data_IF_211983939954
#
_entry.id   IF_211983939954
#
_cell.length_a   1.000
_cell.length_b   1.000
_cell.length_c   1.000
_cell.angle_alpha   90.00
_cell.angle_beta   90.00
_cell.angle_gamma   90.00
#
_symmetry.space_group_name_H-M   'P 1'
#
loop_
_entity.id
_entity.type
_entity.pdbx_description
1 polymer ?
#
# COMPACT_ATOMS: atom_id res chain seq x y z
N UNK A 1 39.84 -38.73 -7.23
CA UNK A 1 39.87 -38.15 -6.01
C UNK A 1 40.81 -36.86 -6.04
N UNK A 2 41.45 -36.36 -6.86
CA UNK A 2 42.19 -35.47 -6.64
C UNK A 2 41.55 -33.61 -7.71
N UNK A 3 40.88 -34.22 -8.09
CA UNK A 3 39.70 -33.38 -9.01
C UNK A 3 38.65 -32.74 -8.05
N UNK A 4 38.11 -33.63 -7.04
CA UNK A 4 37.01 -33.62 -6.31
C UNK A 4 37.92 -32.41 -4.97
N UNK A 5 39.28 -32.64 -4.29
CA UNK A 5 39.65 -32.22 -3.12
C UNK A 5 39.91 -30.64 -4.30
N UNK A 6 40.15 -30.21 -5.20
CA UNK A 6 40.57 -29.05 -6.26
C UNK A 6 39.20 -28.05 -5.93
N UNK A 7 38.11 -28.30 -6.15
CA UNK A 7 36.58 -27.95 -5.47
C UNK A 7 36.20 -27.57 -4.49
N UNK A 8 37.35 -28.05 -3.55
CA UNK A 8 36.86 -27.66 -2.47
C UNK A 8 37.99 -26.97 -1.53
N UNK A 9 39.05 -26.71 -2.11
CA UNK A 9 39.55 -25.51 -1.96
C UNK A 9 39.82 -24.35 -2.10
N UNK A 10 38.88 -23.77 -2.70
CA UNK A 10 38.17 -22.42 -3.39
C UNK A 10 37.49 -21.85 -2.14
N UNK A 11 37.76 -21.82 -0.93
CA UNK A 11 37.31 -21.19 0.19
C UNK A 11 36.14 -19.51 -0.70
N UNK A 12 35.48 -19.35 -0.39
CA UNK A 12 34.61 -18.30 -1.12
C UNK A 12 35.56 -16.50 -0.51
N UNK A 13 35.96 -16.30 -1.24
CA UNK A 13 36.68 -15.05 -0.76
C UNK A 13 36.01 -14.30 -0.31
N UNK A 14 36.59 -14.05 0.78
CA UNK A 14 35.51 -12.64 1.67
C UNK A 14 35.37 -11.30 0.99
N UNK A 15 34.14 -10.86 1.10
CA UNK A 15 33.66 -10.23 0.24
C UNK A 15 34.42 -8.62 0.79
N UNK A 16 34.82 -7.56 -0.28
CA UNK A 16 35.34 -6.37 0.15
C UNK A 16 34.74 -5.74 1.06
N UNK A 17 35.03 -4.95 2.03
CA UNK A 17 34.40 -4.58 3.01
C UNK A 17 33.45 -3.70 2.92
N UNK A 18 33.50 -2.66 1.44
CA UNK A 18 32.25 -1.95 0.83
C UNK A 18 31.51 -3.03 0.34
N UNK A 19 31.28 -4.07 -0.29
CA UNK A 19 30.42 -5.24 -0.45
C UNK A 19 29.39 -6.05 0.61
N UNK A 20 30.12 -6.02 1.69
CA UNK A 20 29.69 -6.26 2.96
C UNK A 20 28.80 -5.64 3.28
N UNK A 21 29.17 -4.20 3.87
CA UNK A 21 28.67 -2.59 4.62
C UNK A 21 27.05 -2.59 3.31
N UNK A 22 27.31 -2.85 1.84
CA UNK A 22 25.97 -2.65 0.79
C UNK A 22 25.51 -3.78 1.54
N UNK A 23 25.67 -4.95 1.41
CA UNK A 23 25.03 -6.32 1.55
C UNK A 23 23.94 -5.85 3.06
N UNK A 24 24.52 -5.26 4.38
CA UNK A 24 24.03 -5.63 5.25
C UNK A 24 23.15 -4.54 5.23
N UNK A 25 23.57 -3.54 4.61
CA UNK A 25 21.98 -1.84 4.42
C UNK A 25 21.88 -2.28 3.87
N UNK A 26 21.31 -3.23 2.66
CA UNK A 26 20.85 -3.54 1.59
C UNK A 26 19.73 -4.55 2.05
N UNK A 27 20.15 -5.79 2.92
CA UNK A 27 19.11 -6.29 3.93
C UNK A 27 18.25 -5.63 4.94
N UNK A 28 18.78 -4.48 5.14
CA UNK A 28 18.07 -3.99 6.50
C UNK A 28 17.14 -2.92 5.85
N UNK A 29 17.52 -2.13 4.56
CA UNK A 29 16.60 -1.62 4.00
C UNK A 29 15.43 -2.75 3.25
N UNK A 30 15.78 -3.74 2.80
CA UNK A 30 14.41 -4.63 2.61
C UNK A 30 13.69 -5.17 3.53
N UNK A 31 14.00 -5.55 4.79
CA UNK A 31 13.63 -6.48 6.01
C UNK A 31 12.62 -4.66 6.08
N UNK A 32 12.85 -3.45 6.01
CA UNK A 32 12.00 -2.39 6.14
C UNK A 32 10.89 -2.32 5.56
N UNK A 33 11.12 -2.38 4.29
CA UNK A 33 10.16 -2.25 3.26
C UNK A 33 9.49 -3.62 3.34
N UNK A 34 9.73 -4.85 3.77
CA UNK A 34 8.32 -6.05 3.84
C UNK A 34 8.02 -5.75 5.20
N UNK A 35 8.91 -5.22 6.10
CA UNK A 35 7.55 -4.99 7.61
C UNK A 35 6.44 -3.65 7.02
N UNK A 36 6.68 -3.20 6.01
CA UNK A 36 5.93 -1.57 5.36
C UNK A 36 4.80 -1.81 4.39
N UNK A 37 4.89 -2.84 3.65
CA UNK A 37 4.18 -3.67 2.52
C UNK A 37 3.35 -4.76 3.02
N UNK A 38 4.18 -5.43 3.73
CA UNK A 38 3.65 -7.07 3.94
C UNK A 38 2.07 -6.86 4.35
N UNK A 39 1.82 -5.88 5.76
CA UNK A 39 0.77 -5.78 5.98
C UNK A 39 -0.31 -5.69 5.24
N UNK A 40 -0.07 -4.98 4.33
CA UNK A 40 -0.95 -4.45 3.48
C UNK A 40 -1.67 -5.52 2.14
N UNK A 41 -0.75 -6.69 1.80
CA UNK A 41 -0.96 -7.82 1.50
C UNK A 41 -1.71 -8.76 1.96
N UNK A 42 -1.34 -8.69 3.72
CA UNK A 42 -1.84 -9.64 4.13
C UNK A 42 -3.47 -9.21 4.69
N UNK A 43 -3.57 -7.94 4.90
CA UNK A 43 -4.95 -6.92 4.97
C UNK A 43 -5.99 -7.04 3.95
N UNK A 44 -5.06 -6.84 2.31
CA UNK A 44 -6.37 -7.39 1.45
C UNK A 44 -7.07 -8.87 1.05
N UNK A 45 -5.84 -9.90 2.10
CA UNK A 45 -5.90 -11.75 1.60
C UNK A 45 -7.05 -11.63 2.58
N UNK A 46 -7.47 -11.42 3.92
CA UNK A 46 -8.03 -11.13 4.91
C UNK A 46 -9.57 -10.53 4.95
N UNK A 47 -9.66 -9.41 4.29
CA UNK A 47 -10.87 -8.75 3.76
C UNK A 47 -11.03 -9.29 2.84
N UNK A 48 -10.60 -10.09 1.80
CA UNK A 48 -11.38 -10.71 0.61
C UNK A 48 -11.77 -9.51 -0.42
N UNK A 49 -10.99 -8.40 -0.10
CA UNK A 49 -11.37 -7.17 -0.90
C UNK A 49 -10.27 -5.95 -1.00
N UNK A 50 -10.13 -5.50 -2.00
CA UNK A 50 -9.14 -4.82 -2.58
C UNK A 50 -9.91 -3.22 -2.59
N UNK A 51 -10.83 -2.65 -2.05
CA UNK A 51 -11.75 -1.75 -2.28
C UNK A 51 -10.73 -0.56 -1.87
N UNK A 52 -10.25 -0.59 -0.81
CA UNK A 52 -9.00 0.85 -0.63
C UNK A 52 -8.28 1.22 -1.50
N UNK A 53 -7.49 0.25 -2.84
CA UNK A 53 -6.51 0.38 -3.67
C UNK A 53 -7.73 1.16 -5.42
N UNK A 54 -6.34 1.78 -5.39
CA UNK A 54 -7.31 2.39 -7.11
C UNK A 54 -5.93 1.68 -8.33
N UNK A 55 -7.07 0.57 -8.67
CA UNK A 55 -6.19 -0.04 -10.09
C UNK A 55 -5.17 0.94 -10.96
N UNK A 56 -5.55 2.22 -10.71
CA UNK A 56 -4.81 3.10 -11.76
C UNK A 56 -3.80 3.65 -11.01
N UNK A 57 -3.26 3.57 -9.74
CA UNK A 57 -2.57 4.19 -9.03
C UNK A 57 -1.08 2.29 -9.48
N UNK A 58 -1.94 1.56 -8.63
CA UNK A 58 -1.39 0.55 -9.34
C UNK A 58 -0.38 0.02 -9.78
N UNK A 59 -0.93 -0.03 -11.63
CA UNK A 59 -0.35 0.14 -12.82
C UNK A 59 0.52 1.28 -12.62
N UNK A 60 0.66 2.69 -12.41
CA UNK A 60 1.63 3.21 -12.54
C UNK A 60 2.56 2.81 -11.44
N UNK A 61 2.48 2.48 -10.37
CA UNK A 61 3.60 1.71 -9.59
C UNK A 61 4.41 0.30 -10.35
N UNK A 62 3.29 -0.31 -10.62
CA UNK A 62 4.13 -1.43 -11.20
C UNK A 62 5.02 -0.85 -12.11
N UNK A 63 4.61 0.10 -13.12
CA UNK A 63 5.78 0.74 -14.51
C UNK A 63 6.62 1.50 -14.06
N UNK A 64 6.69 1.99 -12.35
CA UNK A 64 7.68 2.68 -11.98
C UNK A 64 8.34 1.68 -11.29
N UNK A 65 8.71 0.39 -10.76
CA UNK A 65 8.89 -0.51 -10.29
C UNK A 65 9.82 -1.32 -11.48
N UNK A 66 9.14 -1.49 -12.64
CA UNK A 66 9.54 -1.73 -14.12
C UNK A 66 10.79 -1.06 -14.26
N UNK A 67 10.54 0.02 -14.61
CA UNK A 67 11.67 1.02 -14.86
C UNK A 67 13.04 0.67 -14.49
N UNK A 68 12.12 1.29 -12.89
CA UNK A 68 13.36 0.88 -11.97
C UNK A 68 14.45 -0.53 -11.93
N UNK A 69 13.78 -1.29 -11.46
CA UNK A 69 14.80 -3.04 -11.94
C UNK A 69 15.17 -2.66 -12.92
N UNK A 70 14.77 -2.55 -14.42
CA UNK A 70 15.26 -2.19 -15.63
C UNK A 70 16.48 -1.47 -15.97
N UNK A 71 16.03 -0.53 -15.11
CA UNK A 71 17.20 0.83 -15.03
C UNK A 71 18.49 0.22 -13.92
N UNK A 72 18.48 -0.46 -13.05
CA UNK A 72 19.20 -1.09 -11.96
C UNK A 72 20.23 -1.96 -12.68
N UNK A 73 19.60 -3.06 -13.44
CA UNK A 73 19.70 -4.34 -14.12
C UNK A 73 20.82 -3.24 -15.17
N UNK A 74 20.81 -2.69 -16.32
CA UNK A 74 20.94 -1.55 -16.97
C UNK A 74 22.17 -1.20 -16.82
N UNK A 75 22.24 -0.48 -15.54
CA UNK A 75 23.42 0.02 -14.86
C UNK A 75 24.31 -0.50 -14.02
N UNK A 76 24.04 -2.18 -13.90
CA UNK A 76 25.16 -2.71 -12.84
C UNK A 76 24.94 -2.00 -11.56
N UNK A 77 23.70 -1.56 -11.15
CA UNK A 77 24.23 -1.22 -9.56
C UNK A 77 24.59 -2.61 -8.40
N UNK A 78 24.52 -1.79 -6.91
CA UNK A 78 25.07 -2.95 -6.11
C UNK A 78 23.47 -4.41 -6.16
N UNK A 79 24.18 -5.03 -6.12
CA UNK A 79 23.15 -6.67 -6.06
C UNK A 79 22.01 -6.35 -4.63
N UNK A 80 22.11 -5.64 -4.17
CA UNK A 80 20.84 -5.45 -2.78
C UNK A 80 19.84 -4.21 -3.76
N UNK A 81 20.39 -3.69 -4.59
CA UNK A 81 19.35 -2.03 -5.07
C UNK A 81 18.37 -3.41 -6.01
N UNK A 82 19.18 -4.41 -6.72
CA UNK A 82 18.32 -5.46 -7.65
C UNK A 82 17.55 -5.77 -7.13
N UNK A 83 17.96 -6.61 -6.28
CA UNK A 83 17.14 -7.48 -4.84
C UNK A 83 15.78 -6.59 -4.40
N UNK A 84 16.39 -5.69 -3.92
CA UNK A 84 15.07 -4.41 -3.85
C UNK A 84 13.69 -4.19 -4.76
N UNK A 85 14.46 -3.76 -5.87
CA UNK A 85 13.69 -3.32 -7.02
C UNK A 85 12.77 -4.41 -7.45
N UNK A 86 13.66 -5.97 -7.51
CA UNK A 86 12.94 -6.90 -7.86
C UNK A 86 11.62 -7.08 -6.96
N UNK A 87 11.70 -7.00 -5.39
CA UNK A 87 11.09 -7.51 -4.62
C UNK A 87 10.14 -6.72 -4.62
N UNK A 88 10.20 -5.59 -4.61
CA UNK A 88 8.42 -4.69 -5.40
C UNK A 88 7.96 -4.78 -6.45
N UNK A 89 8.77 -5.03 -7.64
CA UNK A 89 8.05 -5.34 -9.01
C UNK A 89 7.27 -6.56 -8.26
N UNK A 90 7.75 -7.87 -7.67
CA UNK A 90 6.69 -9.14 -7.27
C UNK A 90 5.62 -8.76 -6.43
N UNK A 91 5.87 -7.43 -5.73
CA UNK A 91 4.82 -6.95 -4.28
C UNK A 91 3.98 -6.24 -4.89
N UNK A 92 3.96 -5.79 -6.18
CA UNK A 92 3.10 -4.75 -7.21
C UNK A 92 2.40 -5.90 -7.65
N UNK A 93 3.10 -7.33 -8.34
CA UNK A 93 2.02 -8.27 -9.12
C UNK A 93 1.28 -8.50 -8.36
N UNK A 94 1.64 -8.97 -7.13
CA UNK A 94 0.62 -9.60 -6.11
C UNK A 94 -0.07 -8.68 -5.51
N UNK A 95 0.03 -7.76 -5.45
CA UNK A 95 -1.25 -6.80 -5.12
C UNK A 95 -2.02 -6.50 -5.99
N UNK A 96 -2.14 -6.53 -7.80
CA UNK A 96 -2.87 -6.22 -9.09
C UNK A 96 -3.02 -7.62 -8.82
N UNK A 97 -2.56 -8.62 -8.39
CA UNK A 97 -3.42 -10.10 -8.74
C UNK A 97 -4.36 -10.12 -7.63
N UNK A 98 -4.33 -9.83 -6.36
CA UNK A 98 -5.28 -9.60 -5.44
C UNK A 98 -6.50 -8.56 -5.62
N UNK A 99 -6.09 -7.20 -6.34
CA UNK A 99 -7.25 -6.37 -6.38
C UNK A 99 -8.26 -6.47 -7.73
N UNK A 100 -7.30 -7.09 -8.65
CA UNK A 100 -8.27 -8.05 -9.74
C UNK A 100 -9.23 -8.83 -9.63
N UNK A 101 -8.39 -10.10 -8.62
CA UNK A 101 -9.35 -11.13 -8.56
C UNK A 101 -10.89 -10.84 -7.42
N UNK A 102 -10.20 -10.07 -6.37
CA UNK A 102 -11.31 -9.61 -5.32
C UNK A 102 -12.10 -8.94 -5.67
N UNK A 103 -12.11 -7.64 -6.64
CA UNK A 103 -12.68 -6.80 -7.44
C UNK A 103 -13.74 -7.51 -8.25
N UNK A 104 -13.41 -8.51 -8.91
CA UNK A 104 -14.17 -9.52 -9.92
C UNK A 104 -14.83 -10.18 -9.20
N UNK A 105 -14.44 -11.10 -8.23
CA UNK A 105 -15.21 -11.80 -7.51
C UNK A 105 -16.16 -11.13 -6.97
N UNK A 106 -15.96 -10.29 -6.19
CA UNK A 106 -17.47 -9.18 -4.82
C UNK A 106 -18.09 -8.40 -6.47
N UNK A 107 -17.76 -8.10 -7.32
CA UNK A 107 -18.71 -7.23 -8.49
C UNK A 107 -19.66 -8.87 -9.08
N UNK A 108 -18.93 -9.78 -9.25
CA UNK A 108 -20.53 -10.78 -9.92
C UNK A 108 -20.75 -11.20 -8.46
N UNK A 109 -20.78 -11.27 -7.15
CA UNK A 109 -21.33 -11.58 -5.60
C UNK A 109 -22.63 -10.55 -5.96
N UNK A 110 -21.51 -9.15 -5.81
CA UNK A 110 -23.26 -7.57 -5.82
C UNK A 110 -24.15 -8.14 -7.02
N UNK A 111 -24.03 -8.75 -8.43
CA UNK A 111 -24.92 -8.46 -9.25
C UNK A 111 -25.66 -9.25 -9.09
N UNK A 112 -25.32 -10.72 -8.51
CA UNK A 112 -26.20 -12.34 -8.28
C UNK A 112 -26.74 -12.12 -6.88
N UNK A 113 -26.59 -10.63 -6.20
CA UNK A 113 -27.52 -10.57 -5.10
C UNK A 113 -28.54 -9.81 -5.31
N UNK A 114 -28.03 -8.76 -6.24
CA UNK A 114 -29.42 -7.88 -7.13
C UNK A 114 -30.22 -8.53 -7.78
N UNK A 115 -29.89 -8.99 -8.91
CA UNK A 115 -30.81 -10.05 -9.41
C UNK A 115 -31.81 -10.82 -8.58
N UNK A 116 -31.42 -11.56 -7.29
CA UNK A 116 -32.34 -12.23 -6.43
C UNK A 116 -32.92 -11.44 -6.05
N UNK A 117 -32.63 -9.99 -5.58
CA UNK A 117 -33.35 -8.67 -5.13
C UNK A 117 -34.83 -8.79 -5.87
N UNK A 118 -34.44 -8.60 -7.26
CA UNK A 118 -35.47 -8.03 -8.15
C UNK A 118 -36.15 -9.40 -8.54
N UNK A 119 -36.10 -10.55 -8.59
CA UNK A 119 -37.04 -11.52 -8.74
C UNK A 119 -37.94 -11.89 -7.44
N UNK A 120 -37.44 -11.19 -6.00
CA UNK A 120 -38.69 -11.64 -5.04
C UNK A 120 -39.23 -10.29 -5.02
N UNK A 121 -39.09 -9.41 -5.33
CA UNK A 121 -40.00 -8.00 -5.26
C UNK A 121 -40.94 -8.50 -6.03
N UNK A 122 -40.96 -9.23 -7.65
CA UNK A 122 -41.72 -9.49 -8.90
C UNK A 122 -42.86 -10.72 -8.62
N UNK A 123 -42.31 -11.67 -7.60
CA UNK A 123 -42.78 -12.52 -6.84
C UNK A 123 -43.62 -12.20 -5.52
N UNK A 124 -43.33 -11.25 -5.03
CA UNK A 124 -44.49 -10.64 -3.95
C UNK A 124 -45.95 -9.61 -4.72
N UNK A 125 -45.45 -9.12 -5.61
CA UNK A 125 -46.66 -8.22 -6.50
C UNK A 125 -47.17 -8.79 -7.27
N UNK A 126 -46.98 -10.25 -7.64
CA UNK A 126 -47.85 -11.44 -8.21
C UNK A 126 -48.62 -12.03 -7.37
N UNK A 127 -48.36 -12.23 -6.02
CA UNK A 127 -49.33 -12.68 -4.62
C UNK A 127 -49.67 -11.90 -4.12
N UNK A 128 -49.60 -10.05 -4.17
CA UNK A 128 -50.76 -9.28 -3.61
C UNK A 128 -51.97 -9.13 -4.53
N UNK A 129 -51.99 -9.47 -6.15
CA UNK A 129 -53.06 -9.31 -6.93
C UNK A 129 -54.53 -10.40 -7.06
N UNK A 130 -53.56 -11.66 -6.52
CA UNK A 130 -54.23 -12.45 -6.59
C UNK A 130 -54.91 -13.05 -5.40
N UNK A 131 -56.28 -11.85 -4.81
CA UNK A 131 -57.07 -12.08 -3.77
C UNK A 131 -58.50 -12.44 -4.33
N UNK A 132 -59.08 -13.73 -4.06
CA UNK A 132 -60.64 -14.35 -4.56
C UNK A 132 -61.27 -13.24 -3.95
N UNK A 133 -62.20 -12.46 -5.06
CA UNK A 133 -63.24 -11.41 -4.47
C UNK A 133 -64.93 -12.46 -4.42
N UNK A 134 -64.66 -13.05 -3.23
CA UNK A 134 -66.13 -13.46 -2.76
C UNK A 134 -66.97 -12.53 -2.25
N UNK A 135 -68.51 -11.68 -3.17
CA UNK A 135 -69.27 -11.31 -2.14
C UNK A 135 -69.34 -11.41 -0.73
N UNK A 136 -69.98 -9.99 -0.49
CA UNK A 136 -71.02 -9.60 0.10
C UNK A 136 -71.42 -8.11 0.48
N UNK A 137 -71.58 -7.21 -0.33
CA UNK A 137 -73.20 -6.25 0.32
C UNK A 137 -72.43 -4.85 1.67
N UNK A 138 -73.10 -3.75 1.05
CA UNK A 138 -73.83 -2.62 1.56
C UNK A 138 -72.57 -0.93 2.17
N UNK A 139 -73.40 -0.70 1.13
CA UNK A 139 -74.33 1.08 1.96
C UNK A 139 -73.09 2.20 2.06
N UNK A 140 -73.17 3.33 1.33
CA UNK A 140 -73.73 4.81 1.75
C UNK A 140 -72.66 5.42 1.10
N UNK A 141 -72.81 6.92 0.45
CA UNK A 141 -72.81 7.93 0.62
C UNK A 141 -71.54 8.67 -0.19
N UNK A 142 -72.46 9.55 -1.03
CA UNK A 142 -71.77 10.31 -1.88
C UNK A 142 -70.65 11.97 -0.86
N UNK A 143 -69.70 12.23 -1.82
CA UNK A 143 -69.30 13.01 -1.59
C UNK A 143 -68.14 13.72 -3.07
N UNK A 144 -68.74 14.39 -4.01
CA UNK A 144 -67.93 14.17 -5.49
C UNK A 144 -66.97 15.79 -5.37
N UNK A 145 -65.96 15.31 -5.61
CA UNK A 145 -65.16 16.50 -6.06
C UNK A 145 -63.78 16.50 -7.12
N UNK A 146 -63.93 16.37 -7.92
CA UNK A 146 -63.52 17.51 -9.21
C UNK A 146 -61.86 17.01 -9.56
N UNK A 147 -61.65 15.83 -10.54
CA UNK A 147 -60.07 15.78 -10.96
C UNK A 147 -60.46 15.69 -12.18
N UNK A 148 -60.05 16.38 -12.76
CA UNK A 148 -59.68 16.30 -14.54
C UNK A 148 -58.99 15.41 -15.07
N UNK A 149 -59.59 14.90 -16.20
CA UNK A 149 -58.82 13.78 -17.16
C UNK A 149 -57.28 14.58 -17.72
N UNK A 150 -56.28 13.10 -17.21
CA UNK A 150 -55.02 13.67 -17.83
C UNK A 150 -54.95 13.22 -19.15
N UNK A 151 -54.10 13.10 -20.09
CA UNK A 151 -53.95 12.93 -21.32
C UNK A 151 -53.20 11.17 -21.06
N UNK A 152 -53.40 10.51 -22.49
CA UNK A 152 -52.46 9.23 -22.45
C UNK A 152 -50.89 9.26 -22.76
N UNK A 153 -49.97 8.68 -22.27
CA UNK A 153 -48.66 8.76 -22.19
C UNK A 153 -47.61 8.79 -23.08
N UNK A 154 -47.32 9.69 -23.36
CA UNK A 154 -46.08 9.85 -24.82
C UNK A 154 -44.75 8.99 -24.05
N UNK A 155 -43.87 8.21 -25.16
CA UNK A 155 -42.72 7.32 -24.84
C UNK A 155 -41.28 8.16 -24.14
N UNK A 156 -41.57 8.54 -23.50
CA UNK A 156 -40.39 9.97 -22.49
C UNK A 156 -40.58 9.42 -21.69
N UNK A 157 -41.63 8.98 -20.61
CA UNK A 157 -41.86 8.74 -18.72
C UNK A 157 -40.85 7.50 -18.41
N UNK A 158 -40.03 8.08 -17.08
CA UNK A 158 -39.32 6.95 -16.70
C UNK A 158 -40.34 6.49 -15.85
N UNK A 159 -40.14 5.16 -15.92
CA UNK A 159 -40.79 3.88 -14.90
C UNK A 159 -40.26 3.73 -13.78
N UNK A 160 -40.30 4.28 -12.69
CA UNK A 160 -40.32 4.11 -11.49
C UNK A 160 -40.23 5.07 -10.35
N UNK A 161 -41.35 5.42 -9.59
CA UNK A 161 -40.81 6.77 -8.49
C UNK A 161 -39.62 6.25 -7.41
N UNK A 162 -38.34 7.18 -7.63
CA UNK A 162 -37.32 7.58 -6.98
C UNK A 162 -37.76 7.51 -5.56
N UNK A 163 -38.00 6.89 -4.28
CA UNK A 163 -37.63 8.07 -2.59
C UNK A 163 -36.27 8.80 -2.93
N UNK A 164 -36.27 10.20 -2.80
CA UNK A 164 -34.77 10.43 -2.29
C UNK A 164 -34.53 10.40 -1.40
N UNK A 165 -33.80 9.70 -0.61
CA UNK A 165 -32.79 10.16 0.09
C UNK A 165 -31.15 9.90 -0.26
N UNK A 166 -30.52 11.19 -0.04
CA UNK A 166 -29.50 11.97 -0.53
C UNK A 166 -28.34 11.42 0.52
N UNK A 167 -27.57 9.83 -0.12
CA UNK A 167 -26.33 9.68 0.21
C UNK A 167 -25.25 10.40 -0.11
N UNK A 168 -25.17 11.62 0.03
CA UNK A 168 -24.37 12.50 -0.60
C UNK A 168 -22.91 13.04 -0.39
N UNK A 169 -21.87 11.75 -0.33
CA UNK A 169 -20.39 11.57 -0.39
C UNK A 169 -19.84 10.61 -0.65
N UNK A 170 -19.75 9.73 -2.04
CA UNK A 170 -18.90 9.62 -2.45
C UNK A 170 -17.83 10.04 -3.56
N UNK A 171 -17.08 10.69 -2.68
CA UNK A 171 -16.38 11.60 -3.34
C UNK A 171 -15.16 10.90 -4.14
N UNK A 172 -14.83 10.58 -5.90
CA UNK A 172 -13.94 9.28 -6.33
C UNK A 172 -12.39 9.58 -6.25
N UNK A 173 -12.46 11.13 -5.10
CA UNK A 173 -11.02 11.24 -5.71
C UNK A 173 -10.38 11.67 -4.62
N UNK A 174 -10.24 10.15 -3.55
CA UNK A 174 -9.63 10.38 -2.69
C UNK A 174 -8.87 8.69 -2.15
N UNK A 175 -8.35 8.32 -3.55
CA UNK A 175 -7.61 6.86 -4.02
C UNK A 175 -6.17 6.70 -4.28
N UNK A 176 -5.46 7.77 -3.91
CA UNK A 176 -3.92 8.28 -4.12
C UNK A 176 -3.11 7.81 -3.10
N UNK A 177 -3.65 7.36 -1.84
CA UNK A 177 -3.11 7.44 -0.99
C UNK A 177 -1.67 6.47 -0.88
N UNK A 178 -0.80 6.19 -0.15
CA UNK A 178 0.48 5.53 0.38
C UNK A 178 -0.53 4.67 0.87
N UNK A 179 0.14 3.45 0.92
CA UNK A 179 -0.33 2.21 1.84
C UNK A 179 -0.17 2.85 3.04
N UNK A 180 -1.15 2.90 3.99
CA UNK A 180 -1.59 3.36 5.58
C UNK A 180 -2.12 4.79 5.82
N UNK A 181 -2.51 5.48 4.86
CA UNK A 181 -3.05 6.63 4.91
C UNK A 181 -4.84 6.75 5.03
N UNK A 182 -5.22 5.52 5.54
CA UNK A 182 -6.82 4.89 5.47
C UNK A 182 -7.30 5.78 6.38
N UNK A 183 -7.98 6.56 6.34
CA UNK A 183 -9.22 6.57 7.15
C UNK A 183 -10.95 6.13 7.28
N UNK A 184 -10.36 5.56 8.59
CA UNK A 184 -11.94 4.51 8.79
C UNK A 184 -12.89 4.83 8.51
N UNK A 185 -14.16 4.17 7.51
CA UNK A 185 -15.56 4.31 7.63
C UNK A 185 -16.06 3.71 9.19
N UNK A 186 -16.78 4.40 10.21
CA UNK A 186 -17.23 4.12 11.10
C UNK A 186 -18.37 2.97 11.06
N UNK A 187 -18.20 1.62 10.95
CA UNK A 187 -18.97 0.38 10.75
C UNK A 187 -19.62 0.49 12.24
N UNK A 188 -20.94 0.85 12.02
CA UNK A 188 -22.38 0.73 12.93
C UNK A 188 -21.83 -0.49 14.92
N UNK A 189 -21.62 0.49 15.63
CA UNK A 189 -21.27 -0.92 16.91
C UNK A 189 -22.47 -1.46 16.80
N UNK A 190 -22.68 -2.89 16.19
CA UNK A 190 -23.39 -4.25 16.63
C UNK A 190 -22.59 -4.41 18.10
N UNK A 191 -23.44 -4.49 19.17
CA UNK A 191 -23.06 -5.37 19.94
C UNK A 191 -23.37 -6.69 20.11
N UNK A 192 -22.58 -7.33 19.45
CA UNK A 192 -22.68 -9.10 20.18
C UNK A 192 -21.32 -9.73 20.68
N UNK A 193 -21.79 -9.94 21.83
CA UNK A 193 -20.91 -10.97 22.96
C UNK A 193 -20.17 -12.53 22.06
N UNK A 194 -19.63 -12.62 21.62
CA UNK A 194 -18.66 -13.56 21.38
C UNK A 194 -17.20 -13.68 21.41
N UNK A 195 -16.61 -14.03 23.02
CA UNK A 195 -15.18 -14.55 23.21
C UNK A 195 -14.07 -15.21 22.09
N UNK A 196 -13.46 -14.81 21.02
CA UNK A 196 -12.79 -15.18 19.73
C UNK A 196 -11.66 -15.08 19.44
N UNK A 197 -11.04 -15.87 20.26
CA UNK A 197 -9.39 -16.23 20.14
C UNK A 197 -8.86 -15.32 18.48
N UNK A 198 -8.07 -14.78 17.76
CA UNK A 198 -7.27 -14.38 16.86
C UNK A 198 -7.17 -13.19 16.29
N UNK A 199 -6.95 -12.31 16.73
CA UNK A 199 -6.42 -10.95 16.40
C UNK A 199 -5.18 -10.47 16.18
N UNK A 200 -4.20 -10.60 15.12
CA UNK A 200 -2.95 -10.88 14.85
C UNK A 200 -2.81 -9.30 15.44
N UNK A 201 -1.53 -9.56 16.11
CA UNK A 201 -0.46 -8.34 17.37
C UNK A 201 -0.19 -7.26 16.29
N UNK A 202 0.66 -7.59 14.97
CA UNK A 202 1.48 -7.17 13.89
C UNK A 202 0.93 -6.22 13.46
N UNK A 203 -0.68 -7.09 13.50
CA UNK A 203 -1.51 -6.01 12.10
C UNK A 203 -2.23 -5.05 13.11
N UNK A 204 -2.05 -4.81 14.30
CA UNK A 204 -2.59 -3.86 15.41
C UNK A 204 -1.81 -2.81 15.58
N UNK A 205 -0.21 -3.45 15.53
CA UNK A 205 0.92 -2.65 15.90
C UNK A 205 1.64 -1.62 14.99
N UNK A 206 0.97 -1.54 13.83
CA UNK A 206 1.57 -1.40 12.14
C UNK A 206 -0.09 -0.16 11.77
N UNK A 207 -0.75 -0.31 12.43
CA UNK A 207 -2.17 -0.08 12.40
C UNK A 207 -2.70 1.49 13.18
N UNK A 208 -1.75 1.18 14.27
CA UNK A 208 -2.30 2.18 15.38
C UNK A 208 -3.02 2.10 16.15
N UNK A 209 -3.59 0.43 16.50
CA UNK A 209 -4.92 0.38 17.50
C UNK A 209 -5.09 -0.61 18.30
N UNK A 210 -4.37 0.65 19.64
CA UNK A 210 -4.05 0.12 20.25
C UNK A 210 -5.48 0.92 21.57
N UNK A 211 -6.08 0.39 21.91
CA UNK A 211 -7.18 0.85 22.70
C UNK A 211 -6.33 0.68 24.23
N UNK A 212 -5.45 0.30 24.11
CA UNK A 212 -4.60 0.15 26.12
C UNK A 212 -4.53 1.39 26.52
N UNK A 213 -5.07 2.22 27.60
CA UNK A 213 -4.51 2.97 28.28
C UNK A 213 -2.97 2.66 28.77
N UNK A 214 -1.79 3.43 28.49
CA UNK A 214 -0.30 3.62 28.96
C UNK A 214 0.56 2.75 28.51
N UNK A 215 0.67 2.47 27.19
CA UNK A 215 2.02 1.84 26.82
C UNK A 215 2.51 3.24 25.82
N UNK A 216 3.94 3.41 26.34
CA UNK A 216 5.01 4.51 25.87
C UNK A 216 5.05 3.86 24.26
N UNK A 217 4.08 5.05 23.48
CA UNK A 217 4.50 4.61 21.89
C UNK A 217 5.43 4.73 21.17
N UNK A 218 6.68 5.27 22.11
CA UNK A 218 7.71 5.43 21.59
C UNK A 218 8.08 4.23 21.60
N UNK A 219 8.31 3.27 22.87
CA UNK A 219 9.31 2.62 22.73
C UNK A 219 8.77 1.29 22.10
N UNK A 220 7.41 1.21 21.81
CA UNK A 220 6.90 0.23 20.57
C UNK A 220 7.31 0.79 19.51
N UNK A 221 7.67 1.99 18.78
CA UNK A 221 8.43 2.22 17.81
C UNK A 221 9.82 1.68 17.63
N UNK A 222 10.64 2.62 18.66
CA UNK A 222 12.09 1.71 18.84
C UNK A 222 12.55 0.39 19.00
N UNK A 223 11.41 -0.23 19.15
CA UNK A 223 11.67 -1.88 19.57
C UNK A 223 11.96 -2.32 18.22
N UNK A 224 10.41 -1.84 17.62
CA UNK A 224 10.15 -2.19 15.83
C UNK A 224 11.64 -1.87 15.05
N UNK A 225 12.03 -0.31 15.34
CA UNK A 225 13.06 -0.38 14.52
C UNK A 225 14.07 -1.24 14.32
N UNK A 226 14.93 -1.40 15.97
CA UNK A 226 15.42 -2.46 16.59
C UNK A 226 15.42 -3.93 15.82
N UNK A 227 14.65 -4.21 15.94
CA UNK A 227 14.01 -5.34 15.42
C UNK A 227 14.66 -5.72 13.97
N UNK A 228 14.17 -4.07 13.46
CA UNK A 228 14.08 -4.47 11.66
C UNK A 228 15.35 -4.54 11.37
N UNK A 229 16.37 -3.84 12.14
CA UNK A 229 17.70 -3.65 12.05
C UNK A 229 18.61 -4.99 12.42
N UNK A 230 17.96 -6.00 13.70
CA UNK A 230 18.50 -6.99 13.97
C UNK A 230 18.11 -8.29 12.53
N UNK A 231 16.88 -7.63 12.15
CA UNK A 231 16.27 -9.13 11.58
C UNK A 231 16.80 -8.70 9.51
N UNK A 232 17.34 -7.68 9.68
CA UNK A 232 18.25 -7.27 7.87
C UNK A 232 19.47 -7.82 8.60
N UNK A 233 20.50 -7.62 10.15
CA UNK A 233 21.98 -8.01 9.57
C UNK A 233 21.59 -9.35 10.02
N UNK A 234 20.82 -10.39 10.53
CA UNK A 234 20.52 -11.65 10.50
C UNK A 234 19.97 -12.34 8.86
N UNK A 235 19.79 -11.48 8.65
CA UNK A 235 19.14 -11.58 6.92
C UNK A 235 20.61 -11.68 6.18
N UNK A 236 21.03 -10.92 6.31
CA UNK A 236 22.20 -10.87 5.21
C UNK A 236 23.31 -11.79 5.77
N UNK A 237 23.96 -12.18 7.08
CA UNK A 237 24.79 -12.92 7.68
C UNK A 237 24.43 -14.08 7.33
N UNK A 238 22.92 -14.72 7.14
CA UNK A 238 22.43 -16.39 6.63
C UNK A 238 22.30 -16.44 5.22
N UNK A 239 22.44 -15.17 4.48
CA UNK A 239 22.46 -15.24 2.94
C UNK A 239 24.15 -15.23 2.47
N UNK A 240 24.95 -14.79 3.25
CA UNK A 240 26.12 -14.68 3.02
C UNK A 240 26.86 -15.96 3.39
N UNK A 241 26.20 -16.77 4.25
CA UNK A 241 26.74 -18.35 5.13
C UNK A 241 26.04 -19.49 4.13
N UNK A 242 25.08 -18.99 3.40
CA UNK A 242 24.62 -19.77 2.33
C UNK A 242 25.46 -19.77 1.08
N UNK A 243 26.21 -18.70 0.59
CA UNK A 243 27.15 -18.66 -0.39
C UNK A 243 26.47 -17.58 -1.55
N UNK A 244 25.17 -16.57 -1.14
CA UNK A 244 24.54 -15.72 -1.72
C UNK A 244 25.59 -15.01 -2.96
N UNK A 245 26.37 -14.65 -1.83
CA UNK A 245 27.36 -13.57 -2.06
C UNK A 245 29.16 -14.39 -2.24
N UNK A 246 29.05 -15.77 -2.72
CA UNK A 246 30.04 -15.93 -3.41
C UNK A 246 30.12 -16.09 -4.79
N UNK A 247 31.27 -15.72 -5.32
CA UNK A 247 31.34 -15.53 -6.93
C UNK A 247 31.87 -16.88 -7.43
N UNK A 248 31.35 -17.27 -8.36
CA UNK A 248 31.95 -18.52 -9.19
C UNK A 248 32.87 -18.33 -10.21
N UNK A 249 34.01 -18.21 -9.66
CA UNK A 249 35.20 -18.03 -10.67
C UNK A 249 36.21 -16.69 -10.19
N UNK A 250 36.24 -15.98 -8.91
CA UNK A 250 37.05 -14.76 -8.55
C UNK A 250 36.95 -13.54 -9.25
N UNK A 251 36.11 -13.39 -10.15
CA UNK A 251 35.91 -12.24 -10.89
C UNK A 251 35.02 -10.99 -9.49
N UNK A 252 35.48 -9.68 -9.27
CA UNK A 252 34.29 -9.16 -8.41
C UNK A 252 33.64 -8.81 -9.22
N UNK A 253 32.21 -8.92 -8.11
CA UNK A 253 30.45 -8.08 -8.66
C UNK A 253 30.50 -7.23 -9.47
N UNK A 254 31.91 -5.64 -8.53
CA UNK A 254 31.65 -4.55 -9.51
C UNK A 254 32.03 -4.33 -10.66
N UNK A 255 33.07 -5.32 -11.56
CA UNK A 255 33.96 -5.41 -12.60
C UNK A 255 32.63 -5.43 -13.72
N UNK A 256 31.55 -5.85 -13.37
CA UNK A 256 30.28 -5.54 -14.78
C UNK A 256 30.69 -4.66 -15.44
N UNK A 257 30.78 -3.76 -16.00
CA UNK A 257 30.43 -2.49 -16.30
C UNK A 257 29.71 -2.38 -17.69
N UNK A 258 28.05 -2.27 -17.32
CA UNK A 258 27.84 -1.92 -18.70
C UNK A 258 27.96 -0.85 -19.27
N UNK A 259 28.00 -1.43 -20.92
CA UNK A 259 28.05 -0.76 -22.13
C UNK A 259 27.24 0.87 -21.68
N UNK A 260 28.11 2.24 -21.92
CA UNK A 260 28.42 3.51 -21.92
C UNK A 260 26.43 3.63 -22.64
N UNK A 261 26.00 3.24 -23.85
CA UNK A 261 24.65 3.59 -24.39
C UNK A 261 23.50 2.67 -22.79
N UNK A 262 23.96 1.71 -22.90
CA UNK A 262 23.12 0.81 -21.96
C UNK A 262 22.44 1.45 -20.57
N UNK A 263 23.88 1.93 -20.05
CA UNK A 263 24.18 2.70 -19.23
C UNK A 263 23.23 3.77 -18.76
N UNK A 264 23.04 4.80 -20.18
CA UNK A 264 22.67 6.07 -20.09
C UNK A 264 21.17 5.24 -19.81
N UNK A 265 20.87 4.54 -20.81
CA UNK A 265 19.12 3.86 -20.68
C UNK A 265 18.84 3.76 -19.44
N UNK A 266 19.36 3.02 -18.78
CA UNK A 266 19.17 2.81 -17.45
C UNK A 266 18.97 3.97 -16.33
N UNK A 267 19.81 5.26 -16.69
CA UNK A 267 19.87 6.30 -15.97
C UNK A 267 18.41 6.94 -15.88
N UNK A 268 18.01 6.62 -17.22
CA UNK A 268 17.24 7.88 -17.81
C UNK A 268 15.75 7.02 -16.94
N UNK A 269 15.39 5.70 -17.47
CA UNK A 269 14.79 4.50 -16.21
C UNK A 269 14.43 5.01 -14.88
N UNK A 270 15.50 4.62 -14.04
CA UNK A 270 15.95 5.01 -12.93
C UNK A 270 15.23 6.80 -12.83
N UNK A 271 15.84 7.68 -13.52
CA UNK A 271 14.94 9.47 -13.17
C UNK A 271 13.42 8.81 -13.17
N UNK A 272 13.03 8.08 -14.75
CA UNK A 272 11.58 8.06 -14.59
C UNK A 272 10.55 7.20 -13.53
N UNK A 273 11.62 6.74 -12.84
CA UNK A 273 10.92 5.53 -11.64
C UNK A 273 11.12 6.64 -10.46
N UNK A 274 12.23 7.47 -9.96
CA UNK A 274 12.25 8.60 -9.03
C UNK A 274 11.20 9.66 -9.07
N UNK A 275 10.86 10.19 -10.35
CA UNK A 275 9.70 11.12 -10.46
C UNK A 275 8.36 10.19 -10.14
N UNK A 276 8.34 9.33 -10.95
CA UNK A 276 6.81 8.57 -10.18
C UNK A 276 6.49 8.21 -8.81
N UNK A 277 7.73 7.88 -8.21
CA UNK A 277 7.83 7.40 -6.91
C UNK A 277 7.26 8.77 -5.74
N UNK A 278 7.94 10.14 -6.31
CA UNK A 278 8.08 11.26 -5.31
C UNK A 278 6.73 11.81 -5.75
N UNK A 279 6.23 12.15 -6.95
CA UNK A 279 5.32 12.72 -7.23
C UNK A 279 3.42 11.68 -6.64
N UNK A 280 3.87 10.48 -6.69
CA UNK A 280 2.61 9.51 -5.70
C UNK A 280 2.82 10.14 -4.35
N UNK A 281 3.74 10.35 -3.71
CA UNK A 281 3.75 11.00 -1.94
C UNK A 281 3.13 12.24 -2.13
N UNK A 282 3.81 13.23 -2.73
CA UNK A 282 3.32 14.91 -2.55
C UNK A 282 0.95 14.88 -2.46
N UNK A 283 0.51 14.17 -3.20
CA UNK A 283 -0.87 14.31 -2.68
C UNK A 283 -1.28 14.05 -0.88
N UNK A 284 -0.39 13.33 -0.39
CA UNK A 284 -0.35 13.08 0.96
C UNK A 284 -0.04 14.00 1.88
N UNK A 285 1.72 14.73 1.66
CA UNK A 285 1.39 15.73 1.91
C UNK A 285 0.55 16.90 2.12
N UNK A 286 0.11 17.32 0.70
CA UNK A 286 -0.82 18.07 0.28
C UNK A 286 -2.25 18.27 1.04
N UNK A 287 -2.70 17.01 1.44
CA UNK A 287 -4.19 16.54 2.31
C UNK A 287 -3.72 16.80 3.52
N UNK A 288 -2.57 16.62 4.21
CA UNK A 288 -2.47 16.66 5.44
C UNK A 288 -2.51 18.18 5.90
N UNK A 289 -1.15 18.88 5.17
CA UNK A 289 -1.78 20.63 4.82
C UNK A 289 -2.64 20.98 4.90
N UNK A 290 -3.72 20.78 3.92
CA UNK A 290 -5.38 20.88 3.90
C UNK A 290 -6.18 20.83 4.72
N UNK A 291 -6.07 19.36 5.69
CA UNK A 291 -6.87 18.84 6.37
C UNK A 291 -6.47 19.61 7.70
N UNK A 292 -5.12 19.91 7.82
CA UNK A 292 -4.45 20.22 9.19
C UNK A 292 -4.52 19.13 10.61
N UNK A 293 -4.30 17.98 9.89
CA UNK A 293 -4.53 16.78 10.71
C UNK A 293 -3.40 15.66 10.36
N UNK A 294 -3.23 14.87 10.97
CA UNK A 294 -2.57 13.80 10.38
C UNK A 294 -2.94 12.75 11.68
N UNK A 295 -4.73 12.71 11.46
CA UNK A 295 -5.02 11.57 11.96
C UNK A 295 -5.36 10.45 11.33
N UNK A 296 -5.09 9.12 12.18
CA UNK A 296 -4.97 8.11 10.40
C UNK A 296 -3.48 7.52 10.40
N UNK A 297 -2.96 8.63 10.69
CA UNK A 297 -1.62 8.18 9.92
C UNK A 297 -0.58 7.63 10.99
N UNK A 298 -0.23 6.00 10.80
CA UNK A 298 0.73 5.34 11.53
C UNK A 298 2.51 5.96 11.43
N UNK A 299 2.66 6.53 12.52
CA UNK A 299 4.03 7.31 12.53
C UNK A 299 5.42 6.07 12.35
N UNK A 300 5.57 4.84 12.65
CA UNK A 300 5.55 3.44 12.24
C UNK A 300 6.31 3.78 11.07
N UNK A 301 4.89 3.71 10.40
CA UNK A 301 4.91 3.82 8.85
C UNK A 301 6.30 4.19 8.02
N UNK A 302 6.12 5.64 8.14
CA UNK A 302 6.98 6.41 7.78
C UNK A 302 8.94 6.98 8.72
N UNK A 303 8.31 6.30 9.83
CA UNK A 303 10.18 5.92 10.40
C UNK A 303 10.61 4.33 9.59
N UNK A 304 9.35 3.28 9.29
CA UNK A 304 10.20 2.41 8.80
C UNK A 304 10.67 3.00 7.06
N UNK A 305 10.03 3.30 6.48
CA UNK A 305 10.24 4.15 5.08
C UNK A 305 11.38 5.02 5.42
N UNK A 306 11.55 5.98 6.02
CA UNK A 306 13.01 6.98 6.73
C UNK A 306 14.03 5.98 6.60
N UNK A 307 14.10 4.62 7.54
CA UNK A 307 14.90 3.73 7.89
C UNK A 307 15.35 2.84 6.21
N UNK A 308 14.22 2.56 5.47
CA UNK A 308 14.54 1.48 4.22
C UNK A 308 15.17 2.74 3.61
N UNK A 309 15.28 3.83 3.53
CA UNK A 309 15.42 4.76 2.09
C UNK A 309 16.94 5.27 2.89
N UNK A 310 17.06 5.25 3.83
CA UNK A 310 18.46 5.56 4.19
C UNK A 310 19.21 4.57 4.29
N UNK A 311 18.97 3.69 4.64
CA UNK A 311 19.81 2.25 4.75
C UNK A 311 20.07 1.72 2.87
N UNK A 312 19.04 1.93 2.21
CA UNK A 312 19.32 1.94 1.20
C UNK A 312 20.70 2.93 0.00
N UNK A 313 20.35 4.12 0.43
CA UNK A 313 20.98 5.09 -0.34
C UNK A 313 22.81 4.82 0.01
N UNK A 314 23.13 4.22 1.97
CA UNK A 314 23.86 3.92 2.02
C UNK A 314 24.94 2.60 1.83
N UNK A 315 23.64 1.78 1.28
CA UNK A 315 23.90 0.51 0.79
C UNK A 315 25.18 1.04 -0.47
N UNK A 316 23.96 1.81 -1.84
CA UNK A 316 24.57 2.14 -2.72
C UNK A 316 26.05 2.77 -3.15
N UNK A 317 26.12 3.75 -2.21
CA UNK A 317 27.56 4.39 -1.87
C UNK A 317 28.35 3.57 -0.81
N UNK A 318 28.18 2.63 -0.64
CA UNK A 318 28.87 1.60 0.28
C UNK A 318 29.55 0.76 -1.03
N UNK A 319 28.63 0.17 -1.74
CA UNK A 319 29.06 -1.03 -2.75
C UNK A 319 30.60 -0.45 -3.60
N UNK A 320 29.98 0.43 -4.15
CA UNK A 320 31.70 1.23 -5.19
C UNK A 320 31.64 2.99 -4.53
N UNK A 321 33.13 3.20 -4.72
CA UNK A 321 33.51 4.72 -4.65
C UNK A 321 33.99 4.94 -5.65
N UNK A 322 33.66 4.08 -6.98
CA UNK A 322 34.03 4.92 -7.95
C UNK A 322 33.32 6.07 -8.83
N UNK A 323 33.81 6.94 -9.33
CA UNK A 323 33.41 8.15 -9.94
C UNK A 323 32.20 7.88 -10.73
N UNK A 324 32.22 6.82 -11.86
CA UNK A 324 31.54 6.49 -12.60
C UNK A 324 30.43 5.65 -12.27
N UNK A 325 30.49 4.88 -11.14
CA UNK A 325 29.37 4.40 -10.26
C UNK A 325 28.53 4.90 -9.58
N UNK A 326 29.19 5.78 -8.97
CA UNK A 326 28.37 6.80 -8.43
C UNK A 326 27.31 8.06 -9.13
N UNK A 327 28.18 8.44 -10.46
CA UNK A 327 27.16 9.33 -11.57
C UNK A 327 26.10 8.33 -12.19
N UNK A 328 26.21 6.61 -12.64
CA UNK A 328 25.35 5.87 -12.60
C UNK A 328 23.97 5.21 -12.05
N UNK A 329 24.55 5.71 -10.53
CA UNK A 329 23.50 5.43 -9.42
C UNK A 329 23.10 6.66 -9.24
N UNK A 330 23.05 7.86 -9.59
CA UNK A 330 22.55 9.41 -9.32
C UNK A 330 21.07 9.03 -8.99
N UNK A 331 20.14 8.26 -9.94
CA UNK A 331 18.70 8.46 -10.20
C UNK A 331 17.90 8.28 -8.33
N UNK A 332 18.79 6.77 -8.22
CA UNK A 332 18.26 5.87 -7.33
C UNK A 332 18.69 6.41 -6.10
N UNK A 333 19.91 7.40 -5.76
CA UNK A 333 20.17 8.32 -5.12
C UNK A 333 19.41 9.38 -4.41
N UNK A 334 18.88 10.21 -5.52
CA UNK A 334 18.13 11.29 -5.67
C UNK A 334 16.76 10.92 -5.35
N UNK A 335 16.25 9.84 -5.61
CA UNK A 335 14.84 9.53 -5.43
C UNK A 335 14.84 9.04 -4.01
N UNK A 336 15.42 8.05 -3.43
CA UNK A 336 16.06 7.35 -1.93
C UNK A 336 15.79 8.92 -1.00
N UNK A 337 16.58 10.05 -1.45
CA UNK A 337 16.75 11.37 -0.45
C UNK A 337 15.62 11.95 -0.77
N UNK A 338 15.14 12.10 -2.01
CA UNK A 338 13.46 12.50 -1.87
C UNK A 338 12.45 12.55 -1.56
N UNK A 339 12.46 10.81 -1.26
CA UNK A 339 11.16 10.65 -0.34
C UNK A 339 11.77 10.15 1.41
N UNK A 340 13.74 10.58 1.96
CA UNK A 340 13.67 11.09 3.09
C UNK A 340 13.34 12.35 3.45
N UNK A 341 13.14 13.23 2.49
CA UNK A 341 12.95 14.67 2.56
C UNK A 341 11.06 14.24 3.15
N UNK A 342 10.54 14.00 1.50
CA UNK A 342 8.85 14.06 1.84
C UNK A 342 8.27 13.49 3.24
N UNK A 343 9.24 12.26 3.73
CA UNK A 343 9.10 11.66 4.79
C UNK A 343 9.29 12.76 6.02
N UNK A 344 10.40 13.50 6.17
CA UNK A 344 10.62 14.74 6.94
C UNK A 344 9.67 15.75 6.79
N UNK A 345 9.57 16.28 5.93
CA UNK A 345 8.07 17.52 6.03
C UNK A 345 6.48 16.62 6.72
N UNK A 346 6.80 15.06 6.46
CA UNK A 346 5.28 15.09 7.50
C UNK A 346 5.89 14.55 8.97
N UNK A 347 6.91 13.99 9.33
CA UNK A 347 7.24 14.35 10.34
C UNK A 347 7.02 15.65 11.13
N UNK A 348 7.42 16.61 10.24
CA UNK A 348 7.19 18.25 10.70
C UNK A 348 5.41 18.37 11.13
N UNK A 349 4.78 17.74 9.97
CA UNK A 349 3.30 17.88 9.74
C UNK A 349 3.10 17.20 11.66
N UNK A 350 3.00 15.82 11.70
CA UNK A 350 2.86 15.38 12.91
C UNK A 350 3.22 16.37 14.10
N UNK A 351 4.60 17.00 13.83
CA UNK A 351 4.45 17.92 15.26
C UNK A 351 3.71 19.25 15.22
N UNK A 352 3.35 19.85 13.87
CA UNK A 352 2.58 20.89 13.77
C UNK A 352 1.10 20.89 14.42
N UNK A 353 0.45 19.27 13.85
CA UNK A 353 -1.00 19.44 13.77
C UNK A 353 -0.98 18.23 15.45
N UNK A 354 -0.42 17.70 15.81
CA UNK A 354 -0.42 17.49 17.43
C UNK A 354 -1.13 18.40 18.58
N UNK A 355 -2.41 17.60 18.90
CA UNK A 355 -3.48 18.46 19.42
C UNK A 355 -3.18 19.16 20.98
N UNK A 356 -1.85 18.56 21.19
CA UNK A 356 -1.39 19.59 22.72
C UNK A 356 -0.95 20.83 21.90
N UNK A 357 -1.05 21.06 21.06
CA UNK A 357 -0.23 22.86 21.05
C UNK A 357 -1.47 23.76 20.56
N UNK A 358 -3.33 23.29 20.67
CA UNK A 358 -4.41 23.66 20.56
C UNK A 358 -4.60 24.03 21.58
N UNK A 359 -4.63 23.45 22.56
CA UNK A 359 -4.77 24.11 24.33
C UNK A 359 -3.99 25.74 24.61
N UNK A 360 -4.72 26.50 23.64
CA UNK A 360 -4.44 27.85 24.17
C UNK A 360 -5.04 28.28 25.59
N UNK A 361 -4.05 28.99 26.82
CA UNK A 361 -4.79 28.74 27.81
C UNK A 361 -5.75 30.02 27.73
N UNK A 362 -7.58 29.66 27.90
CA UNK A 362 -8.28 30.78 27.76
C UNK A 362 -9.82 29.82 28.35
N UNK A 363 -9.55 30.12 29.47
CA UNK A 363 -10.98 29.66 29.99
C UNK A 363 -11.13 29.49 31.63
N UNK A 364 -11.78 30.32 32.28
CA UNK A 364 -12.34 30.16 33.62
C UNK A 364 -10.53 30.71 34.53
N UNK A 365 -11.15 31.45 35.18
CA UNK A 365 -12.05 32.18 36.28
C UNK A 365 -11.97 33.74 36.40
#
# INVERSE_FOLDING_TARGET
>A
MQRFVAAVSDAPHAPRVGEALSGIFGSVSLTAWICLLLPQLITNYKAKSADALSMKFLIIWLLGDMANLSGALFTSLAPSTIALASYFCVADLILISQCTYYNTINARRRRAAAARREHHHHRHHHHTHRRPSTGDDDDRDACASSSAAAPPPTESDPLLPTTNTPDNNTNPNNSGGLPGSHRRHSLPRRTSSSVGIGGDPLARIITGEDDTPDSRPWLHNTVSLVAVWAVGVAGWFVSYKMGAWATPGGGDVGDVVAEEPTAVVGMVLGYASAVCYLCARVPQIIKNYREKSCEGLALLFFLLSLTGNFTYGASVMAFSQERDYFIRALPWLLGSLGTMVEDSIIFVQFRLYSPERQVKPGGTA
#
